data_IF_243696141378
#
_entry.id   IF_243696141378
#
_cell.length_a   1.000
_cell.length_b   1.000
_cell.length_c   1.000
_cell.angle_alpha   90.00
_cell.angle_beta   90.00
_cell.angle_gamma   90.00
#
_symmetry.space_group_name_H-M   'P 1'
#
loop_
_entity.id
_entity.type
_entity.pdbx_description
1 polymer ?
#
# COMPACT_ATOMS: atom_id res chain seq x y z
N UNK A 1 1.58 -1.44 7.53
CA UNK A 1 2.25 -2.55 7.50
C UNK A 1 2.21 -2.60 6.22
N UNK A 2 3.59 -2.57 5.30
CA UNK A 2 3.77 -3.03 4.35
C UNK A 2 4.00 -4.58 4.20
N UNK A 3 2.79 -4.94 2.78
CA UNK A 3 3.66 -6.33 2.42
C UNK A 3 5.26 -6.47 2.20
N UNK A 4 5.39 -7.85 2.74
CA UNK A 4 7.05 -8.43 2.68
C UNK A 4 6.79 -8.51 1.64
N UNK A 5 8.39 -8.76 0.69
CA UNK A 5 8.64 -9.41 -0.74
C UNK A 5 10.13 -9.60 -0.03
N UNK A 6 10.18 -10.86 -1.14
CA UNK A 6 11.35 -11.38 -1.23
C UNK A 6 12.04 -11.21 -3.02
N UNK A 7 13.18 -10.69 -3.39
CA UNK A 7 13.74 -10.69 -4.39
C UNK A 7 14.55 -11.36 -4.74
N UNK A 8 14.53 -11.89 -6.06
CA UNK A 8 15.53 -13.27 -6.37
C UNK A 8 16.48 -12.61 -7.67
N UNK A 9 17.77 -13.18 -7.59
CA UNK A 9 18.72 -12.72 -8.52
C UNK A 9 19.08 -14.37 -9.49
N UNK A 10 19.38 -14.18 -10.51
CA UNK A 10 19.99 -15.51 -11.49
C UNK A 10 21.33 -15.21 -11.58
N UNK A 11 22.01 -16.15 -11.80
CA UNK A 11 23.42 -16.11 -12.34
C UNK A 11 24.50 -15.47 -11.04
N UNK A 12 23.94 -15.72 -10.03
CA UNK A 12 25.04 -15.97 -8.99
C UNK A 12 25.24 -17.15 -8.51
N UNK A 13 26.04 -17.56 -9.39
CA UNK A 13 26.39 -19.26 -9.01
C UNK A 13 28.00 -19.43 -8.31
N UNK A 14 28.36 -20.47 -7.65
CA UNK A 14 29.61 -21.23 -7.47
C UNK A 14 29.72 -21.14 -5.72
N UNK A 15 30.59 -21.56 -5.56
CA UNK A 15 31.24 -21.82 -3.88
C UNK A 15 31.34 -20.44 -3.37
N UNK A 16 30.52 -20.51 -2.30
CA UNK A 16 31.58 -18.68 -1.73
C UNK A 16 30.41 -17.69 -2.08
N UNK A 17 29.36 -17.81 -3.37
CA UNK A 17 28.83 -16.75 -3.58
C UNK A 17 27.90 -16.37 -2.92
N UNK A 18 27.19 -15.16 -2.71
CA UNK A 18 25.70 -14.15 -2.34
C UNK A 18 25.92 -13.37 -2.48
N UNK A 19 24.41 -13.57 -3.25
CA UNK A 19 23.32 -12.67 -3.57
C UNK A 19 23.39 -11.51 -2.73
N UNK A 20 23.41 -9.64 -3.07
CA UNK A 20 23.59 -9.02 -1.78
C UNK A 20 22.72 -8.17 -2.81
N UNK A 21 21.47 -7.72 -2.42
CA UNK A 21 20.54 -6.46 -2.83
C UNK A 21 20.95 -5.35 -2.29
N UNK A 22 20.37 -4.30 -3.64
CA UNK A 22 20.76 -2.62 -2.77
C UNK A 22 19.41 -2.15 -3.32
N UNK A 23 19.41 -0.89 -3.10
CA UNK A 23 18.51 -0.26 -3.14
C UNK A 23 18.96 1.53 -4.12
N UNK A 24 18.34 1.37 -5.60
CA UNK A 24 19.29 2.00 -6.93
C UNK A 24 19.07 3.58 -6.42
N UNK A 25 18.31 3.76 -5.06
CA UNK A 25 18.48 5.48 -5.27
C UNK A 25 19.61 5.83 -3.94
N UNK A 26 19.84 5.52 -3.59
CA UNK A 26 21.13 5.72 -2.10
C UNK A 26 22.26 4.60 -2.36
N UNK A 27 22.01 3.25 -3.11
CA UNK A 27 23.18 2.35 -2.77
C UNK A 27 23.35 1.46 -1.66
N UNK A 28 21.98 1.95 -0.79
CA UNK A 28 22.37 0.83 0.33
C UNK A 28 22.07 -0.02 0.22
N UNK A 29 22.44 -1.44 1.40
CA UNK A 29 22.40 -2.53 1.25
C UNK A 29 21.26 -3.12 2.29
N UNK A 30 20.24 -3.86 1.27
CA UNK A 30 18.88 -4.06 1.83
C UNK A 30 19.54 -5.93 2.70
N UNK A 31 18.52 -6.16 3.84
CA UNK A 31 18.24 -7.02 4.38
C UNK A 31 17.17 -7.72 4.29
N UNK A 32 17.02 -8.64 3.19
CA UNK A 32 15.09 -9.31 3.06
C UNK A 32 15.31 -10.25 4.18
N UNK A 33 13.26 -10.23 4.34
CA UNK A 33 12.76 -9.76 3.40
C UNK A 33 12.33 -7.98 2.95
N UNK A 34 12.55 -7.26 2.20
CA UNK A 34 12.26 -6.02 2.11
C UNK A 34 10.73 -5.39 1.87
N UNK A 35 9.75 -3.84 2.69
CA UNK A 35 8.96 -3.95 2.67
C UNK A 35 8.56 -2.32 2.58
N UNK A 36 8.84 -2.24 1.01
CA UNK A 36 8.46 -0.83 0.49
C UNK A 36 7.30 -0.31 0.76
N UNK A 37 7.54 1.30 1.06
CA UNK A 37 6.57 2.20 1.20
C UNK A 37 5.60 2.68 -0.30
N UNK A 38 6.65 3.08 -1.25
CA UNK A 38 6.89 3.92 -2.41
C UNK A 38 7.27 2.79 -3.23
N UNK A 39 7.10 3.06 -4.47
CA UNK A 39 7.34 2.22 -5.79
C UNK A 39 9.23 2.78 -5.51
N UNK A 40 9.77 1.55 -5.26
CA UNK A 40 11.54 1.58 -5.11
C UNK A 40 12.25 0.88 -6.53
N UNK A 41 12.75 1.02 -7.26
CA UNK A 41 14.10 0.67 -7.78
C UNK A 41 15.20 -0.33 -6.61
N UNK A 42 15.36 -1.82 -7.26
CA UNK A 42 16.61 -2.31 -6.59
C UNK A 42 17.46 -2.85 -7.54
N UNK A 43 18.81 -3.40 -7.20
CA UNK A 43 19.88 -4.03 -8.52
C UNK A 43 19.96 -4.86 -7.53
N UNK A 44 20.62 -6.12 -7.78
CA UNK A 44 21.51 -6.95 -7.12
C UNK A 44 22.85 -7.00 -7.58
N UNK A 45 23.89 -7.36 -7.29
CA UNK A 45 25.82 -7.56 -7.01
C UNK A 45 25.76 -8.53 -6.17
N UNK A 46 26.60 -9.81 -7.10
CA UNK A 46 26.89 -10.73 -6.94
C UNK A 46 28.23 -10.79 -6.03
N UNK A 47 28.71 -11.04 -4.60
CA UNK A 47 29.45 -11.16 -4.02
C UNK A 47 29.90 -12.95 -4.09
N UNK A 48 31.87 -12.58 -4.03
CA UNK A 48 31.83 -13.94 -3.80
C UNK A 48 33.28 -13.75 -2.95
N UNK A 49 33.67 -14.45 -2.04
CA UNK A 49 34.38 -14.25 -0.91
C UNK A 49 35.58 -15.78 -1.34
N UNK A 50 37.09 -15.28 -2.04
CA UNK A 50 38.10 -16.16 -1.93
C UNK A 50 39.13 -15.62 -1.38
N UNK A 51 39.72 -17.01 -0.42
CA UNK A 51 40.24 -17.08 1.20
C UNK A 51 39.62 -15.44 1.59
N UNK A 52 40.55 -14.42 2.00
CA UNK A 52 40.20 -13.19 2.76
C UNK A 52 39.72 -12.08 1.85
N UNK A 53 39.25 -12.29 0.72
CA UNK A 53 39.46 -11.38 -0.61
C UNK A 53 37.82 -11.32 -0.78
N UNK A 54 36.92 -9.97 -0.59
CA UNK A 54 35.52 -10.15 -1.31
C UNK A 54 35.70 -9.41 -2.42
N UNK A 55 35.19 -9.96 -3.76
CA UNK A 55 35.21 -9.33 -4.49
C UNK A 55 33.25 -9.25 -5.15
N UNK A 56 33.06 -7.65 -5.55
CA UNK A 56 31.39 -7.72 -5.64
C UNK A 56 31.79 -7.72 -7.57
N UNK A 57 30.29 -8.17 -7.97
CA UNK A 57 30.31 -7.98 -9.48
C UNK A 57 29.68 -6.47 -9.72
N UNK A 58 29.61 -6.06 -10.79
CA UNK A 58 28.81 -4.93 -11.27
C UNK A 58 27.54 -5.15 -11.11
N UNK A 59 26.63 -4.27 -11.17
CA UNK A 59 25.04 -3.84 -10.59
C UNK A 59 24.37 -4.41 -11.67
N UNK A 60 23.67 -5.51 -11.61
CA UNK A 60 22.54 -5.89 -12.17
C UNK A 60 21.49 -5.20 -12.79
N UNK A 61 20.65 -5.08 -13.89
CA UNK A 61 19.87 -4.42 -14.76
C UNK A 61 18.73 -4.38 -13.31
N UNK A 62 18.05 -2.82 -12.86
CA UNK A 62 17.16 -2.76 -11.51
C UNK A 62 15.83 -3.49 -12.05
N UNK A 63 15.64 -3.86 -10.64
CA UNK A 63 14.28 -4.46 -10.59
C UNK A 63 13.39 -3.60 -9.70
N UNK A 64 12.14 -3.32 -10.63
CA UNK A 64 11.15 -2.64 -10.14
C UNK A 64 10.09 -3.06 -9.06
N UNK A 65 10.05 -2.77 -7.60
CA UNK A 65 8.82 -3.47 -6.79
C UNK A 65 7.51 -1.89 -7.12
N UNK A 66 6.86 -2.32 -7.64
CA UNK A 66 6.08 -0.99 -7.49
C UNK A 66 4.61 -1.54 -6.04
N UNK A 67 4.69 -0.54 -5.92
CA UNK A 67 3.52 -0.36 -4.24
C UNK A 67 2.30 0.26 -4.96
N UNK A 68 1.36 -0.78 -5.13
CA UNK A 68 0.34 -0.16 -5.52
C UNK A 68 -0.68 0.14 -4.04
N UNK A 69 -0.81 1.36 -4.52
CA UNK A 69 -1.88 2.04 -3.13
C UNK A 69 -3.33 1.77 -3.84
N UNK A 70 -4.06 0.90 -3.14
CA UNK A 70 -5.56 0.89 -3.80
C UNK A 70 -6.11 2.13 -4.03
N UNK A 71 -7.09 2.76 -4.41
CA UNK A 71 -8.28 4.29 -4.14
C UNK A 71 -8.68 4.09 -3.48
N UNK A 72 -9.15 5.07 -2.66
CA UNK A 72 -10.17 5.70 -1.80
C UNK A 72 -11.58 4.85 -2.04
N UNK A 73 -12.65 4.53 -1.03
CA UNK A 73 -13.76 4.59 -1.39
C UNK A 73 -14.55 5.70 -1.68
N UNK A 74 -15.08 6.20 -2.96
CA UNK A 74 -15.50 7.69 -3.44
C UNK A 74 -17.58 7.53 -2.92
N UNK A 75 -17.82 8.43 -2.70
CA UNK A 75 -19.43 8.60 -2.87
C UNK A 75 -19.28 9.12 -4.43
N UNK A 76 -20.78 8.16 -4.69
CA UNK A 76 -21.15 7.93 -6.52
C UNK A 76 -22.21 8.80 -6.44
N UNK A 77 -23.25 8.80 -5.29
CA UNK A 77 -24.35 9.25 -4.95
C UNK A 77 -24.67 9.80 -3.73
N UNK A 78 -25.51 10.58 -3.25
CA UNK A 78 -26.32 10.51 -2.04
C UNK A 78 -26.93 8.94 -1.51
N UNK A 79 -26.60 9.13 -0.34
CA UNK A 79 -27.33 7.85 0.01
C UNK A 79 -26.70 6.90 1.13
N UNK A 80 -27.23 6.07 1.67
CA UNK A 80 -27.05 5.17 3.10
C UNK A 80 -25.47 4.81 3.12
N UNK A 81 -24.91 4.76 4.12
CA UNK A 81 -23.11 4.04 4.33
C UNK A 81 -23.12 2.74 3.83
N UNK A 82 -24.21 1.94 4.15
CA UNK A 82 -24.35 0.73 4.58
C UNK A 82 -25.27 0.10 2.99
N UNK A 83 -25.20 0.71 1.67
CA UNK A 83 -25.66 0.59 0.55
C UNK A 83 -23.99 0.69 -0.45
N UNK A 84 -24.08 -1.07 -1.14
CA UNK A 84 -22.90 -0.67 -2.02
C UNK A 84 -23.11 0.35 -3.41
N UNK A 85 -24.12 0.55 -3.68
CA UNK A 85 -24.06 1.92 -5.24
C UNK A 85 -23.89 2.76 -4.22
N UNK A 86 -24.03 3.33 -2.93
CA UNK A 86 -23.45 4.80 -2.75
C UNK A 86 -21.92 5.02 -2.96
N UNK A 87 -21.32 3.86 -3.38
CA UNK A 87 -20.07 3.82 -3.25
C UNK A 87 -19.15 2.95 -4.75
N UNK A 88 -18.09 3.86 -5.07
CA UNK A 88 -17.64 3.62 -6.63
C UNK A 88 -17.66 2.58 -6.80
N UNK A 89 -17.38 1.35 -5.88
CA UNK A 89 -16.67 0.17 -5.64
C UNK A 89 -17.38 -0.83 -5.75
N UNK A 90 -18.61 -0.52 -5.97
CA UNK A 90 -20.34 -1.15 -5.43
C UNK A 90 -19.86 -1.90 -4.68
N UNK A 91 -19.32 -1.79 -3.35
CA UNK A 91 -19.14 -2.41 -2.23
C UNK A 91 -19.10 -1.32 -0.79
N UNK A 92 -19.03 -2.01 0.53
CA UNK A 92 -19.52 -0.98 1.80
C UNK A 92 -17.67 -0.89 1.69
N UNK A 93 -17.81 0.26 2.81
CA UNK A 93 -16.13 0.64 3.05
C UNK A 93 -16.01 -0.68 4.35
N UNK A 94 -14.83 -0.65 4.60
CA UNK A 94 -14.02 -1.81 5.50
C UNK A 94 -13.36 -1.04 6.50
N UNK A 95 -13.33 0.02 6.30
CA UNK A 95 -11.97 0.05 7.39
C UNK A 95 -10.98 0.10 6.61
N UNK A 96 -10.37 -0.88 5.39
CA UNK A 96 -9.00 -0.49 5.37
C UNK A 96 -9.06 0.32 4.62
N UNK A 97 -9.03 1.52 3.85
CA UNK A 97 -9.22 2.50 3.15
C UNK A 97 -9.62 4.21 3.38
N UNK A 98 -9.15 4.96 2.81
CA UNK A 98 -10.06 6.21 3.34
C UNK A 98 -11.08 6.51 2.70
N UNK A 99 -11.78 7.14 3.09
CA UNK A 99 -13.68 7.01 2.68
C UNK A 99 -13.49 8.72 2.26
N UNK A 100 -13.89 9.07 0.83
CA UNK A 100 -14.15 10.26 0.15
C UNK A 100 -15.63 10.77 0.16
N UNK A 101 -16.13 11.63 0.65
CA UNK A 101 -17.45 12.09 0.46
C UNK A 101 -17.45 13.29 -0.60
N UNK A 102 -17.76 12.90 -2.04
CA UNK A 102 -17.25 13.91 -3.28
C UNK A 102 -18.78 15.22 -3.03
N UNK A 103 -18.49 15.78 -3.81
CA UNK A 103 -19.23 17.38 -3.79
C UNK A 103 -20.73 17.11 -3.94
N UNK A 104 -21.13 18.05 -2.99
CA UNK A 104 -22.86 17.94 -3.14
C UNK A 104 -23.33 16.62 -2.51
N UNK A 105 -22.53 15.51 -2.32
CA UNK A 105 -23.25 14.12 -2.06
C UNK A 105 -23.30 14.64 -0.49
N UNK A 106 -24.79 13.55 0.02
CA UNK A 106 -24.86 13.59 1.17
C UNK A 106 -25.13 11.82 1.49
N UNK A 107 -24.14 11.50 2.49
CA UNK A 107 -23.85 9.98 3.05
C UNK A 107 -24.51 9.85 4.28
N UNK A 108 -25.43 9.16 4.38
CA UNK A 108 -26.22 8.87 5.73
C UNK A 108 -25.45 7.29 6.33
N UNK A 109 -25.23 7.65 7.83
CA UNK A 109 -25.12 6.55 8.41
C UNK A 109 -26.53 6.00 8.88
N UNK A 110 -26.63 4.65 8.95
CA UNK A 110 -28.17 4.69 9.70
C UNK A 110 -28.26 4.37 11.43
N UNK A 111 -29.47 3.99 11.97
CA UNK A 111 -29.18 4.25 12.90
C UNK A 111 -28.75 2.85 13.52
N UNK A 112 -27.98 2.75 14.52
CA UNK A 112 -27.62 1.53 14.83
C UNK A 112 -25.95 0.79 14.27
N UNK A 113 -26.13 2.06 13.18
CA UNK A 113 -24.90 0.75 12.34
C UNK A 113 -23.59 1.83 12.66
N UNK A 114 -22.76 1.32 12.30
CA UNK A 114 -20.88 1.61 12.62
C UNK A 114 -20.50 1.49 11.13
N UNK A 115 -19.88 2.80 10.45
CA UNK A 115 -20.05 2.87 9.33
C UNK A 115 -17.77 2.27 9.56
N UNK A 116 -17.24 1.65 8.77
CA UNK A 116 -15.38 1.71 8.65
C UNK A 116 -14.61 2.58 7.91
N UNK A 117 -14.22 3.16 7.96
CA UNK A 117 -12.96 4.22 7.62
C UNK A 117 -11.60 4.18 7.91
N UNK A 118 -10.51 4.06 7.31
CA UNK A 118 -9.25 4.83 7.50
C UNK A 118 -9.20 6.10 8.36
N UNK A 119 -10.36 6.65 7.22
CA UNK A 119 -10.16 8.25 7.43
C UNK A 119 -11.57 9.02 6.64
N UNK A 120 -12.39 10.17 6.93
CA UNK A 120 -12.89 10.49 5.88
C UNK A 120 -12.65 12.16 5.78
N UNK A 121 -12.74 12.02 4.57
CA UNK A 121 -12.48 13.18 3.97
C UNK A 121 -13.69 14.26 3.33
N UNK A 122 -14.23 15.05 2.94
CA UNK A 122 -15.32 15.99 2.42
C UNK A 122 -14.40 16.76 1.21
N UNK A 123 -15.34 16.67 -0.05
CA UNK A 123 -15.14 17.55 -1.05
C UNK A 123 -16.01 18.11 -1.01
N UNK A 124 -15.67 19.60 -1.43
CA UNK A 124 -16.70 20.72 -1.49
C UNK A 124 -17.77 21.18 -1.19
N UNK A 125 -19.02 21.07 -1.23
CA UNK A 125 -20.36 20.80 0.30
C UNK A 125 -20.84 19.36 0.80
N UNK A 126 -20.38 18.12 0.19
CA UNK A 126 -20.40 16.97 0.94
C UNK A 126 -20.62 16.54 2.16
N UNK A 127 -21.34 15.92 2.88
CA UNK A 127 -21.63 15.80 4.09
C UNK A 127 -21.69 14.30 4.68
N UNK A 128 -21.43 14.09 5.88
CA UNK A 128 -21.80 12.84 6.41
C UNK A 128 -23.11 13.29 7.54
N UNK A 129 -24.02 12.42 7.86
CA UNK A 129 -25.22 12.42 8.39
C UNK A 129 -25.37 11.15 9.39
N UNK A 130 -25.66 11.36 10.43
CA UNK A 130 -25.61 9.98 11.67
C UNK A 130 -27.01 10.11 11.75
N UNK A 131 -28.06 8.86 11.41
CA UNK A 131 -28.86 9.04 12.35
C UNK A 131 -29.01 7.83 13.82
N UNK A 132 -29.75 8.40 15.15
CA UNK A 132 -29.83 7.77 15.80
C UNK A 132 -28.59 7.54 16.47
N UNK A 133 -28.10 6.57 16.77
CA UNK A 133 -26.98 6.05 17.70
C UNK A 133 -25.72 5.59 16.54
N UNK A 134 -26.15 5.92 14.90
CA UNK A 134 -25.19 6.04 14.15
C UNK A 134 -23.64 6.46 14.41
N UNK A 135 -22.77 5.56 13.85
CA UNK A 135 -21.06 6.10 13.86
C UNK A 135 -20.47 5.79 13.14
N UNK A 136 -19.29 6.66 12.82
CA UNK A 136 -18.24 6.36 12.25
C UNK A 136 -17.33 5.82 13.30
N UNK A 137 -16.63 4.33 12.45
CA UNK A 137 -15.37 3.82 13.56
C UNK A 137 -13.85 4.28 12.38
N UNK A 138 -12.95 4.95 13.40
CA UNK A 138 -11.97 5.26 12.07
C UNK A 138 -10.64 3.98 12.76
N UNK A 139 -10.31 3.50 11.85
CA UNK A 139 -9.52 2.12 12.13
C UNK A 139 -8.04 3.06 11.84
N UNK A 140 -6.82 2.77 12.43
CA UNK A 140 -5.46 2.89 11.86
C UNK A 140 -4.77 1.86 11.80
#
# INVERSE_FOLDING_TARGET
>A
MGSSVSLVASGCTGDGTRVRWYQAADDQELTMPISPTVTTQYYARCERTVGTKVCLSDKSQNAIVTVVMPPPYNSVQSGNWNLPSTWNCNCIPDGTRSVQIMDTHTVTIPNAYTGLAKGVQFFGTGKLTMQGTGKVSITN
#
